data_IF_814490546299
#
_entry.id   IF_814490546299
#
_cell.length_a   1.000
_cell.length_b   1.000
_cell.length_c   1.000
_cell.angle_alpha   90.00
_cell.angle_beta   90.00
_cell.angle_gamma   90.00
#
_symmetry.space_group_name_H-M   'P 1'
#
loop_
_entity.id
_entity.type
_entity.pdbx_description
1 polymer ?
#
# COMPACT_ATOMS: atom_id res chain seq x y z
N UNK A 1 -18.34 -11.76 7.54
CA UNK A 1 -17.52 -13.16 7.30
C UNK A 1 -16.30 -12.09 8.06
N UNK A 2 -15.54 -12.30 9.19
CA UNK A 2 -14.09 -11.54 8.83
C UNK A 2 -13.14 -12.02 8.50
N UNK A 3 -12.89 -11.37 7.55
CA UNK A 3 -11.25 -11.48 6.71
C UNK A 3 -10.18 -11.71 8.03
N UNK A 4 -9.21 -12.42 7.84
CA UNK A 4 -8.20 -12.03 9.15
C UNK A 4 -7.23 -11.23 7.96
N UNK A 5 -7.14 -9.91 7.94
CA UNK A 5 -6.37 -8.88 7.52
C UNK A 5 -4.72 -8.90 7.99
N UNK A 6 -4.53 -9.50 9.12
CA UNK A 6 -3.05 -9.97 9.49
C UNK A 6 -3.01 -11.58 10.00
N UNK A 7 -1.53 -12.03 9.86
CA UNK A 7 -1.16 -12.83 10.41
C UNK A 7 -1.26 -13.71 11.83
N UNK A 8 -1.03 -12.54 12.97
CA UNK A 8 -0.90 -12.48 13.93
C UNK A 8 -2.28 -12.07 14.75
N UNK A 9 -2.47 -12.71 15.84
CA UNK A 9 -3.48 -12.19 17.07
C UNK A 9 -3.09 -10.59 17.33
N UNK A 10 -4.15 -9.92 17.48
CA UNK A 10 -4.14 -8.60 17.63
C UNK A 10 -4.15 -8.79 18.87
N UNK A 11 -3.41 -8.10 20.01
CA UNK A 11 -3.25 -7.98 21.27
C UNK A 11 -3.97 -6.74 22.26
N UNK A 12 -4.87 -5.97 21.38
CA UNK A 12 -5.72 -5.13 21.51
C UNK A 12 -6.81 -5.47 22.19
N UNK A 13 -7.52 -5.04 23.36
CA UNK A 13 -8.83 -5.47 23.41
C UNK A 13 -9.58 -4.78 22.85
N UNK A 14 -10.58 -5.21 22.01
CA UNK A 14 -11.43 -4.96 21.17
C UNK A 14 -12.76 -4.75 22.12
N UNK A 15 -13.36 -5.17 23.13
CA UNK A 15 -14.26 -5.26 24.33
C UNK A 15 -14.29 -4.28 24.86
N UNK A 16 -13.53 -3.52 25.38
CA UNK A 16 -12.82 -2.26 25.64
C UNK A 16 -12.66 -1.19 24.96
N UNK A 17 -11.85 -0.93 24.18
CA UNK A 17 -12.42 0.26 22.74
C UNK A 17 -13.82 0.23 22.29
N UNK A 18 -14.57 -0.63 22.62
CA UNK A 18 -16.03 -0.38 21.46
C UNK A 18 -17.07 0.40 22.86
N UNK A 19 -16.72 -0.35 24.35
CA UNK A 19 -17.58 0.39 25.04
C UNK A 19 -16.91 1.90 25.73
N UNK A 20 -15.91 2.16 25.17
CA UNK A 20 -15.26 3.44 25.60
C UNK A 20 -16.16 4.73 24.69
N UNK A 21 -16.73 5.31 25.41
CA UNK A 21 -16.97 6.82 24.90
C UNK A 21 -15.96 7.89 23.93
N UNK A 22 -16.93 8.54 23.27
CA UNK A 22 -15.82 9.26 21.97
C UNK A 22 -15.29 10.74 22.68
N UNK A 23 -15.73 10.89 23.74
CA UNK A 23 -15.26 11.90 25.03
C UNK A 23 -14.09 11.66 25.12
N UNK A 24 -13.97 10.62 25.73
CA UNK A 24 -12.31 9.98 26.15
C UNK A 24 -11.39 9.39 24.80
N UNK A 25 -11.53 9.47 23.80
CA UNK A 25 -10.77 10.13 22.69
C UNK A 25 -9.59 11.24 22.87
N UNK A 26 -8.61 11.00 23.24
CA UNK A 26 -7.61 12.15 22.91
C UNK A 26 -7.38 12.63 21.20
N UNK A 27 -7.39 13.41 21.29
CA UNK A 27 -7.53 13.82 19.46
C UNK A 27 -6.43 15.25 19.65
N UNK A 28 -6.15 15.56 20.55
CA UNK A 28 -5.44 17.07 20.92
C UNK A 28 -3.95 17.01 19.59
N UNK A 29 -3.37 15.71 19.45
CA UNK A 29 -2.32 15.55 18.62
C UNK A 29 -2.54 15.72 17.15
N UNK A 30 -3.92 15.38 16.82
CA UNK A 30 -4.35 15.15 15.66
C UNK A 30 -5.82 16.47 15.29
N UNK A 31 -5.04 17.55 14.34
CA UNK A 31 -6.34 18.84 13.72
C UNK A 31 -7.05 17.65 12.85
N UNK A 32 -8.27 18.75 12.86
CA UNK A 32 -9.64 18.63 12.24
C UNK A 32 -9.22 18.63 10.89
N UNK A 33 -9.18 17.83 9.72
CA UNK A 33 -9.13 17.91 8.41
C UNK A 33 -10.47 18.88 8.04
N UNK A 34 -10.01 19.99 7.34
CA UNK A 34 -11.40 20.56 6.57
C UNK A 34 -11.31 20.34 5.18
N UNK A 35 -12.76 20.74 4.63
CA UNK A 35 -12.89 20.49 3.23
C UNK A 35 -11.69 21.44 2.71
N UNK A 36 -10.69 22.70 2.64
CA UNK A 36 -9.53 22.98 2.15
C UNK A 36 -8.53 21.56 1.89
N UNK A 37 -8.44 20.75 2.69
CA UNK A 37 -7.79 19.75 2.85
C UNK A 37 -8.01 18.64 1.49
N UNK A 38 -9.33 18.41 1.71
CA UNK A 38 -9.93 17.32 0.61
C UNK A 38 -10.20 18.16 -0.54
N UNK A 39 -9.96 19.73 -0.81
CA UNK A 39 -10.01 20.29 -2.00
C UNK A 39 -8.68 19.90 -2.83
N UNK A 40 -7.85 19.51 -2.46
CA UNK A 40 -6.14 19.46 -2.80
C UNK A 40 -6.09 17.99 -2.66
N UNK A 41 -6.61 16.62 -1.76
CA UNK A 41 -6.51 15.84 -1.75
C UNK A 41 -6.73 14.74 -3.29
N UNK A 42 -6.01 14.25 -3.59
CA UNK A 42 -5.49 13.09 -4.71
C UNK A 42 -6.24 11.92 -4.35
N UNK A 43 -6.98 11.34 -4.80
CA UNK A 43 -7.38 10.16 -4.21
C UNK A 43 -6.02 8.97 -5.40
N UNK A 44 -5.57 8.08 -4.67
CA UNK A 44 -4.42 7.45 -5.69
C UNK A 44 -5.07 5.87 -5.27
N UNK A 45 -5.71 5.21 -6.01
CA UNK A 45 -6.19 3.88 -6.46
C UNK A 45 -5.37 3.57 -7.04
N UNK A 46 -4.66 1.85 -6.34
CA UNK A 46 -3.87 1.07 -7.19
C UNK A 46 -4.48 0.76 -8.27
N UNK A 47 -4.07 1.17 -9.70
CA UNK A 47 -4.22 0.83 -10.97
C UNK A 47 -4.13 -1.00 -11.16
N UNK A 48 -5.15 -1.29 -11.11
CA UNK A 48 -5.06 -3.02 -11.41
C UNK A 48 -3.92 -3.09 -12.72
N UNK A 49 -2.90 -3.86 -12.30
CA UNK A 49 -2.14 -4.76 -12.70
C UNK A 49 -2.43 -5.82 -14.08
N UNK A 50 -2.07 -5.35 -15.26
CA UNK A 50 -2.83 -6.42 -16.29
C UNK A 50 -1.57 -7.63 -15.93
N UNK A 51 -2.10 -8.74 -15.74
CA UNK A 51 -1.23 -10.08 -15.66
C UNK A 51 -0.75 -10.41 -17.42
N UNK A 52 0.41 -10.33 -17.81
CA UNK A 52 1.15 -10.38 -19.10
C UNK A 52 2.12 -11.65 -19.10
N UNK A 53 2.58 -12.22 -19.91
CA UNK A 53 3.34 -13.22 -19.85
C UNK A 53 4.59 -12.93 -20.90
N UNK A 54 5.75 -12.18 -19.80
CA UNK A 54 6.91 -11.77 -20.82
C UNK A 54 7.76 -12.22 -20.40
N UNK A 55 8.82 -12.27 -21.55
CA UNK A 55 9.98 -13.28 -21.35
C UNK A 55 11.33 -12.42 -20.97
N UNK A 56 11.71 -12.65 -20.34
CA UNK A 56 13.34 -11.90 -19.53
C UNK A 56 14.55 -12.94 -19.63
N UNK A 57 15.42 -12.34 -19.85
CA UNK A 57 16.60 -13.56 -19.44
C UNK A 57 17.14 -13.89 -18.10
N UNK A 58 17.17 -15.07 -18.07
CA UNK A 58 17.36 -15.63 -16.92
C UNK A 58 18.44 -15.04 -16.19
N UNK A 59 19.61 -14.16 -16.44
CA UNK A 59 20.35 -13.57 -15.45
C UNK A 59 19.77 -12.54 -14.69
N UNK A 60 19.09 -12.05 -15.72
CA UNK A 60 18.05 -10.69 -15.35
C UNK A 60 16.99 -11.10 -14.22
N UNK A 61 16.57 -12.19 -14.32
CA UNK A 61 15.54 -12.88 -13.58
C UNK A 61 16.10 -13.18 -12.34
N UNK A 62 16.75 -13.54 -12.07
CA UNK A 62 17.87 -14.20 -11.05
C UNK A 62 18.60 -13.21 -9.90
N UNK A 63 18.80 -12.11 -10.66
CA UNK A 63 19.27 -10.99 -9.98
C UNK A 63 18.03 -10.34 -9.07
N UNK A 64 17.04 -10.24 -9.92
CA UNK A 64 15.79 -9.30 -9.17
C UNK A 64 15.40 -10.50 -7.78
N UNK A 65 15.14 -11.53 -8.01
CA UNK A 65 14.52 -13.30 -7.11
C UNK A 65 15.82 -13.38 -6.34
N UNK A 66 17.25 -12.43 -6.29
CA UNK A 66 18.34 -12.61 -5.39
C UNK A 66 17.64 -12.15 -3.93
N UNK A 67 16.96 -10.70 -3.79
CA UNK A 67 16.95 -10.02 -3.43
C UNK A 67 15.60 -10.00 -2.90
N UNK A 68 14.43 -10.19 -3.30
CA UNK A 68 12.98 -10.43 -2.49
C UNK A 68 12.04 -11.05 -2.77
N UNK A 69 11.16 -11.90 -1.72
CA UNK A 69 9.99 -12.40 -2.10
C UNK A 69 8.76 -11.56 -2.99
N UNK A 70 9.29 -10.22 -3.52
CA UNK A 70 8.49 -9.81 -4.53
C UNK A 70 9.32 -9.02 -5.90
N UNK A 71 9.81 -9.66 -6.28
CA UNK A 71 10.70 -9.70 -7.59
C UNK A 71 9.89 -8.98 -8.57
N UNK A 72 8.38 -9.14 -8.54
CA UNK A 72 7.80 -9.08 -9.83
C UNK A 72 7.60 -7.53 -9.77
N UNK A 73 7.04 -7.30 -8.40
CA UNK A 73 6.64 -5.45 -8.21
C UNK A 73 8.10 -4.60 -8.35
N UNK A 74 9.34 -4.90 -8.26
CA UNK A 74 10.85 -4.28 -8.38
C UNK A 74 10.81 -4.36 -9.90
N UNK A 75 10.38 -5.30 -10.36
CA UNK A 75 10.80 -5.52 -12.50
C UNK A 75 9.61 -4.25 -12.95
N UNK A 76 8.70 -4.15 -12.05
CA UNK A 76 7.23 -3.29 -12.87
C UNK A 76 7.32 -1.77 -12.71
N UNK A 77 8.10 -1.35 -11.42
CA UNK A 77 8.90 -0.24 -11.26
C UNK A 77 10.02 0.12 -11.95
N UNK A 78 10.85 -0.93 -12.66
CA UNK A 78 12.14 -0.28 -12.88
C UNK A 78 11.17 -0.01 -14.83
N UNK A 79 10.42 -1.23 -15.23
CA UNK A 79 10.04 -0.64 -16.23
C UNK A 79 9.36 0.65 -16.45
N UNK A 80 8.47 1.04 -15.04
CA UNK A 80 7.49 1.91 -15.12
C UNK A 80 8.65 3.12 -14.89
N UNK A 81 9.58 3.28 -14.24
CA UNK A 81 10.60 4.20 -14.45
C UNK A 81 11.03 5.26 -15.71
N UNK A 82 11.32 3.65 -16.60
CA UNK A 82 11.72 3.62 -17.93
C UNK A 82 11.18 4.50 -18.81
N UNK A 83 9.29 3.85 -18.63
CA UNK A 83 8.37 4.76 -19.46
C UNK A 83 8.23 5.99 -19.23
N UNK A 84 8.25 6.20 -17.91
CA UNK A 84 8.28 7.79 -17.69
C UNK A 84 9.20 8.52 -18.18
N UNK A 85 10.59 7.98 -17.65
CA UNK A 85 12.09 9.18 -18.64
C UNK A 85 12.10 9.19 -20.14
N UNK A 86 10.93 8.39 -20.88
CA UNK A 86 11.10 7.88 -22.56
C UNK A 86 9.62 8.74 -22.84
N UNK A 87 8.53 9.04 -21.67
CA UNK A 87 7.56 9.90 -22.49
C UNK A 87 8.05 11.59 -22.16
N UNK A 88 8.41 12.17 -23.36
CA UNK A 88 8.88 13.39 -23.95
C UNK A 88 8.18 13.78 -25.20
#
# INVERSE_FOLDING_TARGET
MKAKNTIRESRTDWNMLKEMPDSEIDVSDIPKLDKSFFSRAQVRMPKRKKAVSLRLDPDVLDWFKHEEKQYQTKINAVLRAYVEAHQH
#
